data_IF_675863373087
#
_entry.id   IF_675863373087
#
_cell.length_a   1.000
_cell.length_b   1.000
_cell.length_c   1.000
_cell.angle_alpha   90.00
_cell.angle_beta   90.00
_cell.angle_gamma   90.00
#
_symmetry.space_group_name_H-M   'P 1'
#
loop_
_entity.id
_entity.type
_entity.pdbx_description
1 polymer ?
#
# COMPACT_ATOMS: atom_id res chain seq x y z
N UNK A 1 18.31 -1.82 -1.53
CA UNK A 1 17.78 -0.52 -1.31
C UNK A 1 16.11 -1.21 -1.93
N UNK A 2 15.10 -1.20 -1.43
CA UNK A 2 13.83 -1.57 -1.90
C UNK A 2 13.50 -0.43 -3.38
N UNK A 3 13.35 -0.97 -4.15
CA UNK A 3 12.94 0.06 -5.55
C UNK A 3 11.96 0.73 -5.52
N UNK A 4 10.91 0.10 -4.62
CA UNK A 4 9.32 0.77 -4.15
C UNK A 4 9.54 1.66 -3.53
N UNK A 5 9.11 3.47 -3.50
CA UNK A 5 8.95 4.06 -2.67
C UNK A 5 7.86 4.29 -2.22
N UNK A 6 7.02 4.53 -1.18
CA UNK A 6 5.69 5.53 -0.44
C UNK A 6 6.20 6.94 -0.60
N UNK A 7 6.23 7.65 -1.26
CA UNK A 7 6.35 8.89 -1.61
C UNK A 7 5.58 9.81 -0.67
N UNK A 8 3.77 9.30 -1.19
CA UNK A 8 2.77 10.16 0.47
C UNK A 8 1.86 9.22 0.75
N UNK A 9 1.42 8.61 1.63
CA UNK A 9 0.56 7.69 2.23
C UNK A 9 -0.41 8.99 3.30
N UNK A 10 -1.68 8.93 2.99
CA UNK A 10 -2.33 9.30 4.36
C UNK A 10 -4.16 8.59 4.34
N UNK A 11 -4.51 8.52 5.76
CA UNK A 11 -5.86 7.85 5.79
C UNK A 11 -5.34 6.36 6.94
N UNK A 12 -6.51 5.69 6.53
CA UNK A 12 -5.94 4.02 7.26
C UNK A 12 -6.59 3.06 6.25
N UNK A 13 -6.01 2.10 6.28
CA UNK A 13 -6.77 0.48 5.23
C UNK A 13 -7.25 -0.17 6.77
N UNK A 14 -8.63 -0.10 6.19
CA UNK A 14 -9.62 -1.11 7.37
C UNK A 14 -9.69 -2.10 7.22
N UNK A 15 -8.62 -3.18 6.01
CA UNK A 15 -9.24 -4.90 5.92
C UNK A 15 -7.67 -4.83 6.45
N UNK A 16 -6.64 -3.54 7.00
CA UNK A 16 -5.09 -4.25 7.22
C UNK A 16 -4.76 -5.72 7.75
N UNK A 17 -5.53 -6.21 8.91
CA UNK A 17 -5.13 -7.57 9.21
C UNK A 17 -5.66 -8.45 8.40
N UNK A 18 -6.66 -8.46 7.35
CA UNK A 18 -6.71 -9.77 6.47
C UNK A 18 -5.62 -9.31 5.33
N UNK A 19 -4.85 -8.42 4.83
CA UNK A 19 -3.81 -7.98 3.87
C UNK A 19 -2.76 -8.27 4.56
N UNK A 20 -2.74 -8.20 5.64
CA UNK A 20 -0.94 -8.91 7.13
C UNK A 20 -1.25 -10.11 6.47
N UNK A 21 -1.97 -10.75 6.31
CA UNK A 21 -2.19 -12.52 6.62
C UNK A 21 -2.25 -13.01 5.45
N UNK A 22 -2.25 -12.23 4.15
CA UNK A 22 -2.64 -12.37 2.74
C UNK A 22 -1.17 -12.27 1.80
N UNK A 23 -0.52 -11.16 2.60
CA UNK A 23 1.06 -11.07 1.95
C UNK A 23 2.00 -11.14 3.10
N UNK A 24 1.61 -11.88 3.94
CA UNK A 24 2.66 -12.00 5.35
C UNK A 24 3.75 -11.29 5.94
N UNK A 25 2.93 -10.23 5.98
CA UNK A 25 3.57 -9.30 6.71
C UNK A 25 2.91 -9.01 8.01
N UNK A 26 3.45 -8.98 9.29
CA UNK A 26 3.67 -8.67 10.50
C UNK A 26 2.94 -7.54 11.06
N UNK A 27 1.54 -7.81 11.47
CA UNK A 27 0.55 -7.01 12.43
C UNK A 27 1.10 -6.55 13.49
N UNK A 28 2.42 -6.26 13.75
CA UNK A 28 2.89 -5.47 14.56
C UNK A 28 3.51 -4.08 14.59
N UNK A 29 3.98 -3.18 15.28
CA UNK A 29 4.49 -1.92 15.58
C UNK A 29 3.50 -0.60 15.00
N UNK A 30 4.28 0.40 14.55
CA UNK A 30 3.44 1.68 14.16
C UNK A 30 2.30 1.10 12.75
N UNK A 31 0.99 1.72 13.13
CA UNK A 31 -0.18 1.22 12.36
C UNK A 31 0.20 1.69 10.66
N UNK A 32 0.75 3.25 10.30
CA UNK A 32 1.28 3.94 9.94
C UNK A 32 2.51 3.11 8.21
N UNK A 33 3.29 2.89 9.25
CA UNK A 33 4.47 1.65 8.91
C UNK A 33 3.88 0.32 8.42
N UNK A 34 3.41 -0.26 8.94
CA UNK A 34 2.44 -1.57 8.68
C UNK A 34 1.52 -1.52 7.47
N UNK A 35 1.00 -0.23 7.33
CA UNK A 35 -0.19 0.27 6.61
C UNK A 35 1.03 0.45 4.93
N UNK A 36 2.12 1.06 5.05
CA UNK A 36 3.02 1.33 4.27
C UNK A 36 3.78 0.00 3.07
N UNK A 37 4.18 -0.43 4.48
CA UNK A 37 4.10 -2.24 4.46
C UNK A 37 3.65 -2.65 3.15
N UNK A 38 2.07 -3.33 3.40
CA UNK A 38 1.30 -3.31 3.05
C UNK A 38 1.05 -2.75 1.65
N UNK A 39 1.36 -1.37 1.29
CA UNK A 39 1.16 -0.99 -0.20
C UNK A 39 2.37 -1.49 -0.84
N UNK A 40 3.46 -1.97 -0.51
CA UNK A 40 4.46 -2.27 -1.17
C UNK A 40 4.56 -3.29 -1.40
N UNK A 41 3.97 -4.77 -0.26
CA UNK A 41 4.19 -5.79 -0.30
C UNK A 41 2.57 -6.27 -1.84
N UNK A 42 1.99 -5.39 -1.62
CA UNK A 42 0.17 -5.55 -2.33
C UNK A 42 0.41 -4.84 -4.10
N UNK A 43 1.16 -3.91 -3.94
CA UNK A 43 1.99 -3.30 -5.32
C UNK A 43 2.99 -4.41 -5.75
N UNK A 44 4.03 -5.03 -4.67
CA UNK A 44 4.98 -6.42 -5.80
C UNK A 44 4.47 -7.27 -6.36
N UNK A 45 3.35 -7.84 -5.23
CA UNK A 45 2.31 -8.93 -5.68
C UNK A 45 0.96 -8.52 -6.64
N UNK A 46 0.47 -7.28 -6.60
CA UNK A 46 -0.42 -7.25 -7.69
C UNK A 46 -0.22 -6.05 -8.76
N UNK A 47 0.84 -5.03 -8.38
CA UNK A 47 1.10 -4.11 -9.36
C UNK A 47 0.19 -2.86 -9.45
N UNK A 48 -0.50 -2.07 -10.14
CA UNK A 48 -1.56 -1.14 -10.22
C UNK A 48 -2.97 -1.85 -9.65
N UNK A 49 -3.27 -3.11 -9.69
CA UNK A 49 -4.46 -3.24 -8.92
C UNK A 49 -4.67 -3.48 -7.71
N UNK A 50 -3.06 -3.41 -6.83
CA UNK A 50 -2.98 -3.14 -5.42
C UNK A 50 -4.36 -2.25 -5.04
N UNK A 51 -5.02 -1.37 -5.71
CA UNK A 51 -6.11 -0.47 -5.21
C UNK A 51 -7.42 -1.01 -4.87
N UNK A 52 -7.51 -2.20 -5.88
CA UNK A 52 -9.05 -3.07 -5.50
C UNK A 52 -8.83 -3.80 -4.70
N UNK A 53 -7.80 -4.18 -3.89
CA UNK A 53 -7.16 -5.04 -2.52
C UNK A 53 -7.24 -4.16 -1.40
N UNK A 54 -7.07 -2.83 -1.41
CA UNK A 54 -7.50 -1.73 -0.24
C UNK A 54 -9.09 -1.29 -0.11
N UNK A 55 -9.27 -1.81 1.60
CA UNK A 55 -10.59 -1.33 1.44
C UNK A 55 -10.24 0.06 2.60
N UNK A 56 -11.04 1.10 2.93
CA UNK A 56 -10.68 2.36 3.75
C UNK A 56 -10.86 4.01 2.86
N UNK A 57 -10.46 4.67 3.81
CA UNK A 57 -10.30 5.81 3.35
C UNK A 57 -8.74 5.99 2.95
N UNK A 58 -8.32 6.50 2.51
CA UNK A 58 -6.71 6.48 2.01
C UNK A 58 -6.64 7.52 0.62
N UNK A 59 -5.37 7.94 0.78
CA UNK A 59 -4.72 8.52 -0.67
C UNK A 59 -3.09 7.75 -0.23
N UNK A 60 -2.53 7.91 -1.64
CA UNK A 60 -1.24 7.29 -1.50
C UNK A 60 -0.28 7.55 -3.14
N UNK A 61 0.60 7.44 -2.79
CA UNK A 61 1.39 7.96 -4.07
C UNK A 61 2.41 6.40 -4.00
N UNK A 62 3.02 5.54 -4.75
CA UNK A 62 3.88 4.78 -5.07
C UNK A 62 5.31 4.73 -6.30
N UNK A 63 5.91 4.92 -6.16
CA UNK A 63 6.82 5.12 -7.10
C UNK A 63 8.03 4.10 -7.27
N UNK A 64 7.84 3.04 -8.43
CA UNK A 64 8.88 1.76 -9.00
C UNK A 64 9.85 2.82 -9.39
N UNK A 65 10.90 2.48 -8.97
CA UNK A 65 12.50 2.78 -9.50
C UNK A 65 12.52 2.33 -10.57
N UNK A 66 12.46 0.82 -10.54
CA UNK A 66 12.69 -0.44 -11.69
C UNK A 66 11.96 0.06 -12.60
N UNK A 67 10.37 -0.15 -12.77
CA UNK A 67 9.51 0.42 -13.77
C UNK A 67 9.71 1.53 -14.33
N UNK A 68 10.22 2.68 -13.65
CA UNK A 68 10.18 4.59 -13.98
C UNK A 68 8.91 4.43 -14.04
N UNK A 69 7.81 4.05 -12.88
CA UNK A 69 6.49 4.12 -13.39
C UNK A 69 5.94 4.52 -11.34
N UNK A 70 4.63 5.75 -11.49
CA UNK A 70 4.24 6.29 -10.92
C UNK A 70 2.42 6.30 -10.40
N UNK A 71 2.34 5.33 -9.30
CA UNK A 71 0.81 5.56 -8.78
C UNK A 71 0.21 6.07 -8.69
N UNK A 72 -0.65 6.92 -8.31
CA UNK A 72 -1.58 7.36 -7.49
C UNK A 72 -2.91 6.93 -7.13
N UNK A 73 -3.35 6.86 -6.42
CA UNK A 73 -4.45 6.11 -5.92
C UNK A 73 -4.99 7.31 -4.71
N UNK A 74 -6.82 7.25 -4.46
CA UNK A 74 -7.51 7.72 -3.83
C UNK A 74 -8.67 7.13 -3.42
N UNK A 75 -8.92 6.84 -2.35
CA UNK A 75 -10.21 6.09 -2.21
C UNK A 75 -11.53 6.33 -3.02
N UNK A 76 -12.93 5.98 -3.48
CA UNK A 76 -13.89 6.21 -4.24
C UNK A 76 -14.79 7.57 -3.49
N UNK A 77 -14.65 8.04 -2.31
CA UNK A 77 -15.50 9.08 -1.79
C UNK A 77 -14.55 10.41 -2.21
N UNK A 78 -13.20 10.18 -2.49
CA UNK A 78 -12.38 11.49 -2.02
C UNK A 78 -11.06 12.18 -0.76
#
# INVERSE_FOLDING_TARGET
MCPIIILMYHGYIRNKKSLCRQLGVEDAGIREEVEKNLLIEGYKKWGEEVVNHIYGSFAFVIHDDVRNETVCARDPFG
#
